data_IF_420846752769
#
_entry.id   IF_420846752769
#
_cell.length_a   1.000
_cell.length_b   1.000
_cell.length_c   1.000
_cell.angle_alpha   90.00
_cell.angle_beta   90.00
_cell.angle_gamma   90.00
#
_symmetry.space_group_name_H-M   'P 1'
#
loop_
_entity.id
_entity.type
_entity.pdbx_description
1 polymer ?
#
# COMPACT_ATOMS: atom_id res chain seq x y z
N UNK A 1 83.08 -3.27 -19.91
CA UNK A 1 83.98 -2.36 -18.96
C UNK A 1 82.97 -1.61 -19.00
N UNK A 2 82.39 -1.12 -17.72
CA UNK A 2 81.73 -2.00 -16.49
C UNK A 2 80.85 -1.30 -15.59
N UNK A 3 79.90 -2.11 -15.26
CA UNK A 3 78.45 -1.87 -14.23
C UNK A 3 79.17 -0.99 -13.31
N UNK A 4 79.04 0.50 -12.49
CA UNK A 4 78.79 0.82 -11.67
C UNK A 4 77.63 0.66 -11.04
N UNK A 5 77.31 -0.14 -9.99
CA UNK A 5 76.42 -0.37 -8.43
C UNK A 5 76.67 1.15 -7.47
N UNK A 6 75.73 1.53 -7.91
CA UNK A 6 75.58 3.05 -6.74
C UNK A 6 74.81 2.41 -5.53
N UNK A 7 76.16 2.20 -3.79
CA UNK A 7 75.64 1.76 -3.06
C UNK A 7 74.69 1.94 -1.99
N UNK A 8 74.30 0.73 -1.43
CA UNK A 8 73.36 0.59 -0.37
C UNK A 8 73.49 1.54 0.82
N UNK A 9 72.56 2.58 1.10
CA UNK A 9 72.85 3.24 2.44
C UNK A 9 72.24 2.27 3.49
N UNK A 10 73.17 1.71 3.84
CA UNK A 10 73.27 1.19 5.76
C UNK A 10 72.54 2.19 6.43
N UNK A 11 71.26 2.66 6.65
CA UNK A 11 70.25 3.76 7.51
C UNK A 11 70.47 3.24 9.19
N UNK A 12 71.30 3.89 9.49
CA UNK A 12 71.58 4.15 11.10
C UNK A 12 70.14 3.11 12.16
N UNK A 13 70.74 2.72 12.94
CA UNK A 13 69.48 1.41 13.79
C UNK A 13 68.26 2.50 14.80
N UNK A 14 69.21 3.76 14.70
CA UNK A 14 68.01 4.61 15.54
C UNK A 14 66.95 5.59 14.27
N UNK A 15 67.35 5.84 13.17
CA UNK A 15 66.53 5.99 11.97
C UNK A 15 65.60 4.94 11.66
N UNK A 16 65.52 3.75 11.25
CA UNK A 16 64.74 3.11 11.07
C UNK A 16 63.47 2.57 12.24
N UNK A 17 63.99 3.31 13.54
CA UNK A 17 62.94 3.22 14.72
C UNK A 17 62.43 4.21 14.30
N UNK A 18 62.84 4.94 14.16
CA UNK A 18 62.15 6.56 14.02
C UNK A 18 61.10 6.49 13.06
N UNK A 19 61.52 5.99 11.61
CA UNK A 19 60.61 6.00 10.52
C UNK A 19 59.28 5.01 10.59
N UNK A 20 59.54 3.39 11.60
CA UNK A 20 58.32 3.03 11.96
C UNK A 20 57.13 3.60 12.88
N UNK A 21 57.72 4.61 14.14
CA UNK A 21 57.19 5.35 14.50
C UNK A 21 56.67 5.83 13.66
N UNK A 22 56.88 6.71 12.96
CA UNK A 22 56.02 7.78 12.14
C UNK A 22 55.47 7.44 11.31
N UNK A 23 55.46 5.73 10.50
CA UNK A 23 54.72 5.33 9.85
C UNK A 23 53.32 5.04 10.75
N UNK A 24 54.00 4.28 12.04
CA UNK A 24 52.58 4.06 12.79
C UNK A 24 51.94 5.22 13.70
N UNK A 25 52.03 6.49 13.17
CA UNK A 25 52.07 7.71 14.03
C UNK A 25 50.71 8.43 12.71
N UNK A 26 51.54 7.61 11.11
CA UNK A 26 50.62 8.18 9.92
C UNK A 26 49.40 7.41 9.98
N UNK A 27 49.35 6.18 10.05
CA UNK A 27 48.74 4.89 10.04
C UNK A 27 47.64 4.92 10.68
N UNK A 28 47.80 5.08 11.67
CA UNK A 28 46.69 5.75 13.27
C UNK A 28 46.21 7.09 12.79
N UNK A 29 46.82 7.95 12.61
CA UNK A 29 45.86 9.60 11.93
C UNK A 29 45.14 9.17 10.69
N UNK A 30 45.61 8.65 9.86
CA UNK A 30 44.55 7.99 8.56
C UNK A 30 43.37 7.45 9.14
N UNK A 31 44.01 6.11 10.25
CA UNK A 31 42.47 5.25 10.72
C UNK A 31 41.76 6.24 11.47
N UNK A 32 42.01 7.31 12.04
CA UNK A 32 40.93 8.08 13.21
C UNK A 32 40.48 8.96 12.27
N UNK A 33 40.91 9.78 11.22
CA UNK A 33 40.40 10.20 10.17
C UNK A 33 39.46 9.58 9.16
N UNK A 34 39.73 8.36 8.77
CA UNK A 34 38.50 7.77 8.32
C UNK A 34 37.19 7.20 9.19
N UNK A 35 37.57 6.90 10.22
CA UNK A 35 36.70 6.67 11.34
C UNK A 35 36.03 8.04 11.57
N UNK A 36 36.58 9.35 11.71
CA UNK A 36 35.68 10.20 11.98
C UNK A 36 34.77 11.08 10.16
N UNK A 37 35.27 10.70 9.33
CA UNK A 37 34.69 10.64 7.99
C UNK A 37 33.68 9.84 7.81
N UNK A 38 34.21 8.21 8.41
CA UNK A 38 32.27 7.73 8.16
C UNK A 38 31.93 7.97 8.94
N UNK A 39 31.79 8.54 10.66
CA UNK A 39 31.33 8.73 11.76
C UNK A 39 30.22 9.63 11.51
N UNK A 40 31.22 11.14 10.98
CA UNK A 40 30.68 12.06 10.46
C UNK A 40 29.62 12.06 9.27
N UNK A 41 30.03 11.34 8.22
CA UNK A 41 28.97 10.85 6.80
C UNK A 41 27.53 10.43 7.28
N UNK A 42 27.83 9.16 8.18
CA UNK A 42 26.73 8.43 8.47
C UNK A 42 25.53 9.75 9.34
N UNK A 43 26.03 10.15 10.23
CA UNK A 43 25.57 11.34 10.86
C UNK A 43 24.97 12.40 10.07
N UNK A 44 25.24 12.52 9.07
CA UNK A 44 24.51 13.40 7.58
C UNK A 44 23.50 12.28 6.98
N UNK A 45 24.19 10.96 6.46
CA UNK A 45 23.13 9.93 5.84
C UNK A 45 21.80 9.70 6.52
N UNK A 46 22.00 9.70 7.89
CA UNK A 46 20.37 9.70 8.72
C UNK A 46 19.16 10.98 8.89
N UNK A 47 19.94 11.97 7.55
CA UNK A 47 18.78 12.62 8.38
C UNK A 47 18.07 13.58 7.08
N UNK A 48 17.48 12.91 6.42
CA UNK A 48 16.56 13.37 5.83
C UNK A 48 14.81 12.98 6.14
N UNK A 49 14.32 14.02 6.69
CA UNK A 49 13.40 14.01 7.17
C UNK A 49 12.12 13.51 6.20
N UNK A 50 12.23 13.79 4.27
CA UNK A 50 11.51 13.45 3.70
C UNK A 50 11.31 12.10 3.07
N UNK A 51 12.02 10.76 4.07
CA UNK A 51 12.22 9.68 4.06
C UNK A 51 12.04 8.83 4.92
N UNK A 52 11.06 9.33 6.30
CA UNK A 52 10.39 8.36 6.47
C UNK A 52 9.15 7.60 5.72
N UNK A 53 9.35 6.52 5.24
CA UNK A 53 8.64 5.58 4.33
C UNK A 53 7.55 4.85 5.22
N UNK A 54 6.44 4.97 5.01
CA UNK A 54 5.18 4.21 6.58
C UNK A 54 5.36 3.28 5.59
N UNK A 55 5.65 2.34 6.69
CA UNK A 55 5.41 0.77 6.56
C UNK A 55 4.45 0.08 7.40
N UNK A 56 3.26 0.83 7.72
CA UNK A 56 2.47 0.31 8.61
C UNK A 56 1.40 -1.02 7.73
N UNK A 57 0.70 -1.72 8.43
CA UNK A 57 -0.04 -2.71 7.27
C UNK A 57 -0.91 -1.87 6.58
N UNK A 58 -1.55 -0.69 6.96
CA UNK A 58 -2.52 0.35 6.06
C UNK A 58 -1.58 0.75 5.18
N UNK A 59 -0.98 1.50 5.29
CA UNK A 59 0.02 2.14 4.03
C UNK A 59 0.46 1.04 2.85
N UNK A 60 1.08 -0.25 3.31
CA UNK A 60 1.35 -1.05 2.25
C UNK A 60 0.01 -1.71 1.38
N UNK A 61 -1.23 -1.72 2.04
CA UNK A 61 -2.34 -2.47 1.61
C UNK A 61 -3.13 -1.20 0.64
N UNK A 62 -2.79 0.26 1.64
CA UNK A 62 -3.18 1.79 0.09
C UNK A 62 -2.65 1.57 -1.10
N UNK A 63 -0.88 1.49 -0.68
CA UNK A 63 -0.01 1.57 -1.60
C UNK A 63 -0.44 0.73 -2.81
N UNK A 64 -0.85 -0.44 -2.33
CA UNK A 64 -0.25 -2.23 -3.65
C UNK A 64 -1.98 -1.53 -3.65
N UNK A 65 -3.26 -1.24 -3.28
CA UNK A 65 -4.37 -0.89 -4.00
C UNK A 65 -4.08 0.28 -5.33
N UNK A 66 -3.51 1.05 -5.22
CA UNK A 66 -3.25 2.43 -6.62
C UNK A 66 -1.96 1.58 -6.94
N UNK A 67 -1.28 0.61 -6.66
CA UNK A 67 -0.77 0.05 -7.88
C UNK A 67 -1.28 -0.29 -8.94
N UNK A 68 -2.10 -1.53 -8.08
CA UNK A 68 -3.10 -2.33 -8.76
C UNK A 68 -4.43 -1.74 -9.91
N UNK A 69 -4.26 -0.47 -9.84
CA UNK A 69 -5.23 0.70 -10.26
C UNK A 69 -4.44 0.99 -11.48
N UNK A 70 -3.30 1.46 -11.38
CA UNK A 70 -2.73 2.24 -12.33
C UNK A 70 -2.59 1.55 -13.69
N UNK A 71 -2.32 2.00 -15.11
CA UNK A 71 -1.73 1.59 -15.99
C UNK A 71 -0.44 2.35 -16.16
N UNK A 72 1.00 2.09 -15.87
CA UNK A 72 1.85 2.98 -16.28
C UNK A 72 2.10 2.71 -17.29
N UNK A 73 1.48 2.32 -18.59
CA UNK A 73 1.91 2.37 -20.03
C UNK A 73 1.26 3.52 -20.76
N UNK A 74 0.25 4.40 -20.07
CA UNK A 74 -0.26 5.66 -20.31
C UNK A 74 0.78 6.56 -19.68
N UNK A 75 0.67 7.87 -20.61
CA UNK A 75 1.19 9.00 -20.06
C UNK A 75 0.55 9.83 -19.19
N UNK A 76 0.84 10.11 -17.99
CA UNK A 76 -0.10 10.91 -16.90
C UNK A 76 -0.57 11.92 -17.35
N UNK A 77 0.39 12.95 -18.23
CA UNK A 77 0.20 14.00 -19.03
C UNK A 77 -0.54 13.94 -19.75
N UNK A 78 -0.69 13.04 -20.51
CA UNK A 78 -2.20 13.00 -22.04
C UNK A 78 -3.46 12.38 -21.27
N UNK A 79 -3.25 11.40 -20.48
CA UNK A 79 -4.50 10.91 -20.18
C UNK A 79 -4.40 10.00 -18.43
N UNK A 80 -4.80 10.98 -17.69
CA UNK A 80 -4.60 10.91 -16.33
C UNK A 80 -5.64 9.99 -16.06
N UNK A 81 -6.52 9.84 -16.77
CA UNK A 81 -7.90 8.81 -16.13
C UNK A 81 -7.32 7.25 -16.87
N UNK A 82 -6.55 6.85 -17.88
CA UNK A 82 -6.21 6.03 -18.14
C UNK A 82 -4.71 5.60 -17.53
N UNK A 83 -3.99 6.41 -16.82
CA UNK A 83 -2.94 6.09 -16.17
C UNK A 83 -3.46 5.42 -14.73
N UNK A 84 -4.58 6.65 -14.32
CA UNK A 84 -5.15 6.12 -12.50
C UNK A 84 -5.49 5.01 -12.16
N UNK A 85 -6.59 4.79 -13.53
CA UNK A 85 -7.68 3.96 -13.00
C UNK A 85 -7.64 2.55 -14.40
N UNK A 86 -6.42 2.94 -15.37
CA UNK A 86 -6.53 1.58 -16.60
C UNK A 86 -6.51 0.15 -16.10
N UNK A 87 -5.67 0.16 -14.87
CA UNK A 87 -5.34 -1.52 -14.57
C UNK A 87 -6.65 -1.84 -13.75
N UNK A 88 -7.13 -1.17 -13.03
CA UNK A 88 -8.67 -1.08 -12.33
C UNK A 88 -9.78 -1.84 -13.09
N UNK A 89 -9.94 -1.09 -14.49
CA UNK A 89 -10.82 -1.15 -15.52
C UNK A 89 -10.60 -2.46 -16.21
N UNK A 90 -9.85 -2.66 -16.57
CA UNK A 90 -8.74 -3.81 -16.82
C UNK A 90 -9.29 -5.56 -15.83
N UNK A 91 -9.10 -5.09 -14.66
CA UNK A 91 -9.74 -6.33 -13.93
C UNK A 91 -10.76 -5.96 -13.47
N UNK A 92 -11.73 -5.41 -13.75
CA UNK A 92 -13.28 -5.12 -13.57
C UNK A 92 -13.73 -4.68 -14.33
N UNK A 93 -14.11 -5.71 -15.90
CA UNK A 93 -14.98 -5.52 -16.26
C UNK A 93 -16.90 -5.57 -15.56
N UNK A 94 -17.66 -5.00 -16.35
CA UNK A 94 -19.23 -4.48 -16.11
C UNK A 94 -19.84 -5.73 -15.82
N UNK A 95 -20.43 -6.50 -14.41
CA UNK A 95 -20.84 -7.29 -14.34
C UNK A 95 -22.33 -7.29 -15.00
N UNK A 96 -22.83 -8.30 -15.40
CA UNK A 96 -24.03 -8.91 -15.55
C UNK A 96 -25.07 -8.20 -14.62
N UNK A 97 -26.19 -7.54 -15.37
CA UNK A 97 -27.31 -7.19 -14.69
C UNK A 97 -26.74 -5.35 -14.00
N UNK A 98 -25.51 -4.92 -14.68
CA UNK A 98 -25.53 -3.52 -14.02
C UNK A 98 -25.36 -3.04 -15.37
N UNK A 99 -25.48 -1.69 -15.50
CA UNK A 99 -24.97 -0.67 -16.54
C UNK A 99 -23.82 0.32 -16.11
N UNK A 100 -23.44 -0.31 -15.18
CA UNK A 100 -22.02 0.94 -14.14
C UNK A 100 -21.70 0.02 -13.65
N UNK A 101 -20.20 0.27 -13.59
CA UNK A 101 -19.41 -0.36 -13.06
C UNK A 101 -18.48 0.55 -12.69
N UNK A 102 -17.76 0.67 -10.71
CA UNK A 102 -17.15 1.57 -10.49
C UNK A 102 -16.45 1.22 -9.04
N UNK A 103 -15.27 1.90 -8.88
CA UNK A 103 -15.51 1.57 -6.71
C UNK A 103 -16.47 1.89 -6.26
N UNK A 104 -17.11 2.76 -6.33
CA UNK A 104 -18.00 3.19 -5.51
C UNK A 104 -19.53 1.90 -5.55
N UNK A 105 -19.89 1.31 -6.89
CA UNK A 105 -20.77 0.32 -7.05
C UNK A 105 -20.02 -0.76 -6.14
N UNK A 106 -18.72 -1.51 -6.02
CA UNK A 106 -17.68 -1.97 -5.26
C UNK A 106 -18.58 -2.05 -4.06
N UNK A 107 -18.11 -0.62 -3.26
CA UNK A 107 -18.26 -0.41 -1.92
C UNK A 107 -19.98 -0.56 -1.73
N UNK A 108 -21.02 -0.24 -2.64
CA UNK A 108 -22.34 -0.27 -2.48
C UNK A 108 -22.78 -1.82 -2.39
N UNK A 109 -22.20 -2.72 -3.06
CA UNK A 109 -22.33 -4.01 -2.89
C UNK A 109 -22.16 -5.09 -1.58
N UNK A 110 -20.58 -4.34 -1.30
CA UNK A 110 -20.39 -4.71 0.07
C UNK A 110 -21.26 -4.55 1.07
N UNK A 111 -21.48 -3.22 1.25
CA UNK A 111 -22.71 -2.89 2.37
C UNK A 111 -24.02 -3.33 2.18
N UNK A 112 -24.07 -3.80 1.01
CA UNK A 112 -25.69 -4.05 0.39
C UNK A 112 -25.68 -6.21 1.17
N UNK A 113 -24.31 -6.65 0.77
CA UNK A 113 -24.18 -7.70 1.57
C UNK A 113 -24.26 -7.81 3.33
N UNK A 114 -23.20 -7.20 3.59
CA UNK A 114 -23.53 -6.57 4.81
C UNK A 114 -25.00 -6.48 6.02
N UNK A 115 -26.19 -5.59 4.87
CA UNK A 115 -26.98 -5.51 5.34
C UNK A 115 -28.13 -6.55 5.06
N UNK A 116 -27.88 -7.37 4.03
CA UNK A 116 -28.40 -8.79 4.02
C UNK A 116 -28.13 -9.46 4.66
N UNK A 117 -27.03 -9.60 5.09
CA UNK A 117 -26.41 -10.30 6.69
C UNK A 117 -27.08 -10.03 7.87
N UNK A 118 -27.26 -9.28 8.17
CA UNK A 118 -28.02 -8.15 9.47
C UNK A 118 -29.30 -8.54 9.29
N UNK A 119 -30.12 -8.40 8.52
CA UNK A 119 -31.63 -8.36 8.14
C UNK A 119 -31.74 -10.03 8.06
N UNK A 120 -30.99 -10.77 7.56
CA UNK A 120 -31.19 -12.57 7.42
C UNK A 120 -31.24 -13.21 8.63
N UNK A 121 -30.18 -12.51 10.03
CA UNK A 121 -29.56 -13.07 10.75
C UNK A 121 -30.71 -13.18 12.31
N UNK A 122 -31.90 -14.53 11.86
CA UNK A 122 -33.04 -14.81 12.57
C UNK A 122 -32.37 -15.14 14.26
N UNK A 123 -31.15 -14.94 14.57
CA UNK A 123 -30.62 -14.19 16.11
C UNK A 123 -30.85 -12.85 16.47
N UNK A 124 -30.64 -11.69 15.66
CA UNK A 124 -30.70 -10.54 15.87
C UNK A 124 -31.87 -10.19 16.43
N UNK A 125 -31.73 -10.14 17.91
CA UNK A 125 -32.99 -10.13 19.38
C UNK A 125 -32.93 -8.56 19.43
N UNK A 126 -33.32 -7.49 18.78
CA UNK A 126 -32.76 -5.78 18.60
C UNK A 126 -34.31 -5.27 19.59
N UNK A 127 -34.03 -4.90 20.54
CA UNK A 127 -34.80 -4.46 21.17
C UNK A 127 -36.05 -3.21 20.66
N UNK A 128 -35.09 -2.23 19.50
CA UNK A 128 -35.80 -1.43 19.08
C UNK A 128 -37.15 -1.69 17.78
N UNK A 129 -38.26 -1.11 17.94
CA UNK A 129 -39.15 -1.36 16.72
C UNK A 129 -38.53 -0.94 15.40
N UNK A 130 -38.05 0.08 15.27
CA UNK A 130 -37.52 0.45 14.14
C UNK A 130 -36.82 -0.50 13.31
N UNK A 131 -35.79 -1.51 14.33
CA UNK A 131 -34.80 -2.25 13.66
C UNK A 131 -36.34 -3.46 13.25
N UNK A 132 -36.58 -3.76 14.30
CA UNK A 132 -37.61 -5.12 13.58
C UNK A 132 -38.52 -5.06 13.06
N UNK A 133 -39.37 -3.57 12.41
CA UNK A 133 -39.89 -3.49 11.17
C UNK A 133 -39.51 -3.31 10.10
N UNK A 134 -37.99 -2.73 10.03
CA UNK A 134 -36.91 -2.67 9.11
C UNK A 134 -36.51 -4.39 8.50
N UNK A 135 -36.76 -5.36 9.45
CA UNK A 135 -36.49 -6.67 9.36
C UNK A 135 -38.04 -7.22 8.71
N UNK A 136 -38.50 -7.06 9.74
CA UNK A 136 -40.30 -7.65 8.90
C UNK A 136 -40.32 -6.97 7.36
N UNK A 137 -40.08 -5.86 7.00
CA UNK A 137 -40.50 -5.73 5.54
C UNK A 137 -39.73 -6.27 4.65
N UNK A 138 -38.21 -6.01 5.15
CA UNK A 138 -37.49 -7.14 4.38
C UNK A 138 -37.76 -8.76 4.08
N UNK A 139 -38.00 -9.38 4.91
CA UNK A 139 -38.33 -10.52 5.24
C UNK A 139 -39.78 -10.61 4.23
N UNK A 140 -40.79 -9.51 4.15
CA UNK A 140 -42.16 -9.77 3.61
C UNK A 140 -41.63 -9.39 1.78
N UNK A 141 -40.59 -8.96 1.64
CA UNK A 141 -40.22 -9.07 0.18
C UNK A 141 -39.68 -9.95 -0.44
N UNK A 142 -38.83 -11.06 0.33
CA UNK A 142 -38.43 -12.09 0.09
C UNK A 142 -39.13 -13.25 0.09
N UNK A 143 -40.48 -13.00 0.66
CA UNK A 143 -41.69 -14.79 0.24
C UNK A 143 -41.94 -14.14 -0.91
N UNK A 144 -41.43 -14.70 -1.84
CA UNK A 144 -41.54 -14.76 -3.44
C UNK A 144 -43.05 -15.78 -3.66
N UNK A 145 -43.09 -16.77 -2.89
CA UNK A 145 -44.49 -17.53 -2.90
C UNK A 145 -45.64 -16.91 -2.58
N UNK A 146 -45.59 -16.03 -1.59
CA UNK A 146 -46.97 -15.56 -1.02
C UNK A 146 -47.12 -14.27 -1.96
N UNK A 147 -45.71 -13.70 -2.72
CA UNK A 147 -46.10 -12.42 -3.77
C UNK A 147 -46.56 -13.20 -5.09
N UNK A 148 -46.48 -14.18 -5.27
CA UNK A 148 -47.07 -15.03 -6.38
C UNK A 148 -48.73 -15.10 -6.27
N UNK A 149 -48.84 -15.87 -5.03
CA UNK A 149 -50.29 -16.70 -4.89
C UNK A 149 -51.06 -15.53 -4.57
N UNK A 150 -50.77 -14.07 -4.26
CA UNK A 150 -51.49 -12.59 -4.19
C UNK A 150 -51.59 -12.48 -5.61
N UNK A 151 -50.66 -12.34 -6.97
CA UNK A 151 -50.34 -12.02 -8.22
C UNK A 151 -51.33 -10.49 -8.21
N UNK A 152 -51.57 -9.94 -8.94
CA UNK A 152 -52.51 -8.59 -9.28
C UNK A 152 -53.49 -8.28 -8.71
N UNK A 153 -53.60 -8.91 -7.50
CA UNK A 153 -54.70 -8.87 -6.21
C UNK A 153 -54.78 -7.38 -5.61
N UNK A 154 -53.30 -7.21 -5.17
CA UNK A 154 -53.06 -5.99 -4.20
C UNK A 154 -53.38 -4.78 -4.86
N UNK A 155 -53.00 -4.90 -6.66
CA UNK A 155 -52.79 -3.57 -7.22
C UNK A 155 -54.35 -3.46 -7.50
N UNK A 156 -54.94 -4.33 -7.81
CA UNK A 156 -56.65 -4.24 -8.71
C UNK A 156 -57.34 -3.48 -7.80
N UNK A 157 -57.31 -4.11 -6.07
CA UNK A 157 -57.95 -3.10 -5.22
C UNK A 157 -57.50 -1.72 -5.03
N UNK A 158 -56.11 -1.96 -5.20
CA UNK A 158 -56.00 -0.09 -5.41
C UNK A 158 -56.40 0.41 -6.21
N UNK A 159 -56.72 0.27 -7.22
CA UNK A 159 -56.89 1.02 -8.67
C UNK A 159 -58.17 1.16 -8.79
N UNK A 160 -58.61 0.00 -7.92
CA UNK A 160 -60.99 0.09 -8.20
C UNK A 160 -61.59 0.82 -6.87
N UNK A 161 -61.09 1.18 -6.01
CA UNK A 161 -61.32 1.84 -5.18
C UNK A 161 -61.32 3.46 -5.84
#
# INVERSE_FOLDING_TARGET
VGFRKGGIFLLNPLGRRMEMVLAGVLLVSVLALCGCAVTLGSRRYNKDPAQSLCLTKACITVANKIEEALDRSADPCQDFYQYACGGWVRKNPLPDGRSRWSTLNSVWNQNQALLKHLLENGTFNSSSEAERKTQFYYLSCLNEQHIEELGATPLINLITK
#
